data_IF_319351539785
#
_entry.id   IF_319351539785
#
_cell.length_a   1.000
_cell.length_b   1.000
_cell.length_c   1.000
_cell.angle_alpha   90.00
_cell.angle_beta   90.00
_cell.angle_gamma   90.00
#
_symmetry.space_group_name_H-M   'P 1'
#
loop_
_entity.id
_entity.type
_entity.pdbx_description
1 polymer ?
#
# COMPACT_ATOMS: atom_id res chain seq x y z
N UNK A 1 -18.76 -13.67 -32.27
CA UNK A 1 -17.48 -14.79 -31.62
C UNK A 1 -16.60 -15.39 -32.15
N UNK A 2 -15.11 -15.57 -32.01
CA UNK A 2 -14.37 -15.91 -32.75
C UNK A 2 -14.04 -17.65 -32.44
N UNK A 3 -14.51 -18.44 -33.27
CA UNK A 3 -14.70 -19.94 -32.95
C UNK A 3 -13.19 -20.50 -33.01
N UNK A 4 -11.92 -20.20 -32.64
CA UNK A 4 -10.77 -20.84 -32.44
C UNK A 4 -9.95 -19.68 -31.45
N UNK A 5 -9.55 -20.15 -30.35
CA UNK A 5 -8.85 -18.93 -29.46
C UNK A 5 -7.48 -19.16 -29.93
N UNK A 6 -7.23 -18.39 -31.07
CA UNK A 6 -5.85 -18.66 -31.59
C UNK A 6 -5.24 -17.87 -30.76
N UNK A 7 -4.11 -18.06 -29.98
CA UNK A 7 -2.48 -17.24 -29.35
C UNK A 7 -2.02 -16.56 -30.86
N UNK A 8 -2.56 -14.84 -31.09
CA UNK A 8 -1.41 -14.39 -32.33
C UNK A 8 -0.64 -13.60 -31.22
N UNK A 9 0.11 -12.72 -31.97
CA UNK A 9 1.11 -11.78 -31.63
C UNK A 9 0.55 -10.29 -31.52
N UNK A 10 0.86 -9.71 -30.51
CA UNK A 10 -0.16 -8.38 -29.97
C UNK A 10 -0.05 -7.39 -31.30
N UNK A 11 1.41 -7.58 -32.47
CA UNK A 11 1.21 -6.91 -33.63
C UNK A 11 0.62 -7.39 -34.82
N UNK A 12 0.33 -8.38 -34.92
CA UNK A 12 -0.65 -9.11 -35.82
C UNK A 12 -2.63 -9.42 -35.40
N UNK A 13 -2.19 -8.45 -33.96
CA UNK A 13 -3.80 -8.38 -33.44
C UNK A 13 -4.41 -7.54 -34.34
N UNK A 14 -5.58 -7.68 -35.13
CA UNK A 14 -6.39 -6.95 -36.26
C UNK A 14 -7.49 -5.99 -35.08
N UNK A 15 -7.00 -5.78 -33.59
CA UNK A 15 -7.60 -4.79 -32.85
C UNK A 15 -6.97 -3.79 -32.86
N UNK A 16 -7.44 -2.09 -33.28
CA UNK A 16 -6.30 -1.05 -33.02
C UNK A 16 -5.40 -1.16 -31.75
N UNK A 17 -4.33 -0.54 -31.06
CA UNK A 17 -3.91 -0.76 -30.16
C UNK A 17 -4.74 -0.12 -28.84
N UNK A 18 -5.35 1.33 -29.35
CA UNK A 18 -5.89 2.15 -28.59
C UNK A 18 -7.65 1.23 -27.96
N UNK A 19 -7.55 0.43 -28.24
CA UNK A 19 -9.14 -0.75 -28.13
C UNK A 19 -8.51 -1.83 -27.43
N UNK A 20 -7.22 -2.02 -26.92
CA UNK A 20 -6.71 -3.37 -26.26
C UNK A 20 -6.70 -2.56 -25.18
N UNK A 21 -6.84 -3.88 -24.18
CA UNK A 21 -6.38 -3.84 -22.93
C UNK A 21 -5.76 -5.15 -22.62
N UNK A 22 -4.64 -4.73 -21.20
CA UNK A 22 -4.43 -5.76 -21.11
C UNK A 22 -4.84 -6.50 -19.24
N UNK A 23 -4.66 -8.00 -19.35
CA UNK A 23 -5.59 -8.36 -18.44
C UNK A 23 -4.42 -8.98 -17.62
N UNK A 24 -4.09 -8.83 -16.14
CA UNK A 24 -3.06 -10.07 -15.56
C UNK A 24 -4.09 -10.74 -14.31
N UNK A 25 -3.61 -12.03 -14.96
CA UNK A 25 -4.45 -12.58 -13.71
C UNK A 25 -3.04 -13.01 -13.01
N UNK A 26 -3.32 -13.18 -11.46
CA UNK A 26 -2.38 -13.11 -10.23
C UNK A 26 -1.55 -14.34 -10.20
N UNK A 27 -2.04 -15.39 -10.69
CA UNK A 27 -1.59 -16.47 -10.62
C UNK A 27 -0.75 -16.59 -11.72
N UNK A 28 -1.03 -16.26 -13.02
CA UNK A 28 0.10 -16.80 -14.05
C UNK A 28 0.40 -15.79 -14.57
N UNK A 29 1.09 -14.65 -13.57
CA UNK A 29 1.54 -13.10 -13.95
C UNK A 29 3.20 -13.30 -13.73
N UNK A 30 3.65 -14.21 -13.44
CA UNK A 30 5.22 -14.69 -13.23
C UNK A 30 6.16 -14.57 -14.44
N UNK A 31 6.87 -13.25 -14.47
CA UNK A 31 7.57 -13.15 -15.85
C UNK A 31 7.16 -12.39 -17.22
N UNK A 32 5.76 -11.75 -17.00
CA UNK A 32 5.28 -10.96 -17.90
C UNK A 32 5.22 -9.78 -17.49
N UNK A 33 6.36 -8.81 -17.93
CA UNK A 33 6.06 -7.59 -18.32
C UNK A 33 5.61 -7.17 -19.79
N UNK A 34 4.34 -6.58 -19.27
CA UNK A 34 3.75 -5.60 -20.55
C UNK A 34 3.58 -4.31 -20.22
N UNK A 35 4.49 -3.23 -21.20
CA UNK A 35 4.84 -1.86 -20.74
C UNK A 35 2.98 -1.15 -21.02
N UNK A 36 3.06 -0.37 -20.41
CA UNK A 36 1.39 -0.17 -20.43
C UNK A 36 1.61 1.81 -20.88
N UNK A 37 0.88 2.32 -21.50
CA UNK A 37 0.60 3.91 -22.01
C UNK A 37 1.17 4.74 -20.79
N UNK A 38 1.68 5.82 -20.69
CA UNK A 38 1.83 6.69 -19.74
C UNK A 38 0.82 7.50 -19.22
N UNK A 39 -0.64 7.51 -19.67
CA UNK A 39 -1.76 7.78 -19.17
C UNK A 39 -2.90 6.47 -18.49
N UNK A 40 -2.08 5.74 -18.89
CA UNK A 40 -2.74 4.05 -18.76
C UNK A 40 -4.06 4.28 -17.17
N UNK A 41 -4.98 3.64 -17.46
CA UNK A 41 -5.63 3.79 -16.11
C UNK A 41 -6.00 1.95 -16.35
N UNK A 42 -5.81 1.27 -14.80
CA UNK A 42 -6.03 0.34 -14.58
C UNK A 42 -7.05 -0.19 -13.04
N UNK A 43 -7.83 -1.40 -13.57
CA UNK A 43 -8.51 -1.71 -12.43
C UNK A 43 -8.01 -2.77 -11.90
N UNK A 44 -8.17 -2.47 -10.70
CA UNK A 44 -7.48 -3.43 -9.41
C UNK A 44 -8.47 -3.56 -8.63
N UNK A 45 -8.75 -5.02 -8.36
CA UNK A 45 -9.72 -5.77 -7.63
C UNK A 45 -9.48 -6.26 -6.23
N UNK A 46 -9.99 -5.94 -5.52
CA UNK A 46 -9.50 -6.29 -3.84
C UNK A 46 -10.59 -7.32 -3.84
N UNK A 47 -9.68 -8.55 -3.40
CA UNK A 47 -10.38 -9.77 -1.99
C UNK A 47 -10.20 -9.92 -1.15
N UNK A 48 -11.20 -10.75 -0.22
CA UNK A 48 -11.10 -11.18 1.12
C UNK A 48 -9.46 -11.84 1.86
N UNK A 49 -8.90 -12.57 0.65
CA UNK A 49 -7.95 -13.12 1.37
C UNK A 49 -6.75 -12.95 0.43
N UNK A 50 -6.61 -11.49 -0.01
CA UNK A 50 -5.33 -10.71 -0.69
C UNK A 50 -4.74 -10.13 0.27
N UNK A 51 -3.47 -10.59 0.65
CA UNK A 51 -2.52 -9.95 1.58
C UNK A 51 -1.54 -8.66 0.81
N UNK A 52 -1.34 -7.81 1.36
CA UNK A 52 -0.58 -6.27 1.03
C UNK A 52 0.68 -6.80 -0.09
N UNK A 53 1.02 -8.07 -0.14
CA UNK A 53 2.29 -8.23 -1.43
C UNK A 53 1.19 -8.47 -2.45
N UNK A 54 0.39 -9.22 -2.40
CA UNK A 54 -0.36 -9.48 -3.41
C UNK A 54 -0.83 -8.44 -4.51
N UNK A 55 -1.62 -7.16 -3.25
CA UNK A 55 -2.24 -5.95 -3.94
C UNK A 55 -0.88 -5.00 -4.20
N UNK A 56 0.51 -5.35 -3.93
CA UNK A 56 1.22 -4.19 -4.12
C UNK A 56 1.76 -4.83 -5.53
N UNK A 57 1.86 -6.47 -5.31
CA UNK A 57 2.72 -6.81 -6.75
C UNK A 57 1.33 -6.30 -7.91
N UNK A 58 0.43 -6.62 -7.53
CA UNK A 58 -0.44 -6.24 -8.69
C UNK A 58 -0.91 -4.68 -9.07
N UNK A 59 -0.30 -3.86 -8.51
CA UNK A 59 -0.66 -2.55 -8.65
C UNK A 59 0.98 -2.34 -9.14
N UNK A 60 2.00 -2.09 -8.81
CA UNK A 60 3.43 -1.99 -9.45
C UNK A 60 3.39 -2.30 -10.96
N UNK A 61 2.38 -3.10 -11.38
CA UNK A 61 2.55 -3.75 -12.69
C UNK A 61 2.61 -2.26 -13.74
N UNK A 62 1.91 -1.05 -13.16
CA UNK A 62 1.67 -0.29 -14.24
C UNK A 62 3.16 0.31 -14.13
N UNK A 63 4.04 0.40 -13.43
CA UNK A 63 5.28 0.83 -13.41
C UNK A 63 5.41 2.59 -13.46
N UNK A 64 4.46 2.98 -13.63
CA UNK A 64 4.25 4.67 -13.70
C UNK A 64 3.15 5.44 -13.32
N UNK A 65 3.28 4.50 -11.67
CA UNK A 65 1.87 5.21 -11.13
C UNK A 65 2.11 6.88 -10.18
N UNK A 66 1.81 7.79 -10.31
CA UNK A 66 1.52 8.79 -10.02
C UNK A 66 2.64 9.74 -10.89
N UNK A 67 3.03 9.10 -11.79
CA UNK A 67 3.47 9.42 -12.95
C UNK A 67 2.74 9.85 -14.32
N UNK A 68 1.07 9.74 -14.47
CA UNK A 68 0.19 10.29 -15.25
C UNK A 68 -0.43 8.62 -15.52
N UNK A 69 -0.21 7.43 -14.94
CA UNK A 69 -0.89 6.28 -14.59
C UNK A 69 -1.66 6.14 -13.58
N UNK A 70 -2.93 5.55 -13.32
CA UNK A 70 -3.86 5.63 -12.29
C UNK A 70 -4.58 4.34 -12.05
N UNK A 71 -4.81 4.24 -10.78
CA UNK A 71 -5.58 2.88 -10.46
C UNK A 71 -6.82 3.03 -9.82
N UNK A 72 -7.79 2.13 -10.22
CA UNK A 72 -9.02 2.32 -9.52
C UNK A 72 -9.21 1.18 -8.87
N UNK A 73 -9.69 1.19 -7.57
CA UNK A 73 -9.82 -0.01 -6.93
C UNK A 73 -11.48 -0.38 -6.74
N UNK A 74 -11.84 -1.40 -7.26
CA UNK A 74 -12.74 -2.46 -7.00
C UNK A 74 -12.64 -2.84 -5.97
N UNK A 75 -13.78 -2.77 -5.38
CA UNK A 75 -14.00 -3.83 -3.91
C UNK A 75 -15.15 -3.92 -4.04
N UNK A 76 -15.81 -5.61 -3.88
CA UNK A 76 -17.00 -5.51 -3.45
C UNK A 76 -17.60 -5.44 -2.29
N UNK A 77 -18.86 -5.41 -2.80
CA UNK A 77 -19.90 -4.80 -1.27
C UNK A 77 -19.59 -5.39 -0.01
N UNK A 78 -19.04 -7.26 -0.41
CA UNK A 78 -19.03 -7.72 1.04
C UNK A 78 -17.70 -7.30 1.98
N UNK A 79 -16.68 -7.85 0.95
CA UNK A 79 -15.42 -6.89 1.39
C UNK A 79 -15.21 -5.54 2.50
N UNK A 80 -16.19 -4.83 1.38
CA UNK A 80 -15.99 -3.30 1.78
C UNK A 80 -16.54 -3.20 3.38
N UNK A 81 -18.15 -4.16 3.57
CA UNK A 81 -18.22 -4.58 4.84
C UNK A 81 -17.18 -5.16 6.23
N UNK A 82 -16.66 -6.10 5.53
CA UNK A 82 -15.47 -6.74 6.01
C UNK A 82 -14.95 -5.73 6.51
N UNK A 83 -13.82 -5.04 5.96
CA UNK A 83 -13.09 -3.35 6.16
C UNK A 83 -13.72 -2.65 7.40
N UNK A 84 -14.96 -2.19 7.02
CA UNK A 84 -15.41 -1.38 7.68
C UNK A 84 -15.85 -2.15 9.27
N UNK A 85 -16.24 -2.98 9.40
CA UNK A 85 -16.01 -4.19 10.52
C UNK A 85 -14.90 -4.37 11.49
N UNK A 86 -14.06 -4.24 10.31
CA UNK A 86 -12.61 -4.53 11.29
C UNK A 86 -11.96 -3.46 11.48
N UNK A 87 -11.97 -2.65 10.75
CA UNK A 87 -11.39 -0.95 11.33
C UNK A 87 -12.39 -0.19 12.77
N UNK A 88 -13.90 -0.88 12.80
CA UNK A 88 -14.43 -0.19 13.88
C UNK A 88 -13.77 -1.34 14.99
N UNK A 89 -13.42 -2.08 14.80
CA UNK A 89 -13.02 -3.43 16.10
C UNK A 89 -11.81 -2.83 16.93
N UNK A 90 -10.37 -2.53 15.31
CA UNK A 90 -9.16 -1.52 15.97
C UNK A 90 -9.57 -0.59 16.69
N UNK A 91 -10.15 0.41 16.06
CA UNK A 91 -10.47 1.58 16.84
C UNK A 91 -11.06 1.57 17.83
N UNK A 92 -12.16 0.78 18.42
CA UNK A 92 -12.61 0.31 19.94
C UNK A 92 -11.34 -0.21 20.62
N UNK A 93 -10.11 -0.97 20.01
CA UNK A 93 -8.74 -1.57 20.89
C UNK A 93 -8.24 -0.18 21.50
N UNK A 94 -7.82 0.45 20.03
CA UNK A 94 -7.25 1.38 20.29
C UNK A 94 -7.43 2.68 21.54
N UNK A 95 -8.96 3.01 21.69
CA UNK A 95 -8.90 3.65 22.28
C UNK A 95 -9.46 3.21 24.05
N UNK A 96 -9.74 1.78 24.22
CA UNK A 96 -8.93 0.65 25.50
C UNK A 96 -7.87 1.02 26.02
N UNK A 97 -6.70 1.10 24.88
CA UNK A 97 -5.44 0.99 25.09
C UNK A 97 -4.72 2.62 25.13
N UNK A 98 -5.25 3.26 26.57
CA UNK A 98 -4.54 4.37 26.98
C UNK A 98 -2.75 3.92 26.86
N UNK A 99 -1.72 4.39 26.45
CA UNK A 99 -0.37 3.87 26.94
C UNK A 99 -0.10 4.88 28.06
N UNK A 100 0.28 4.10 29.03
CA UNK A 100 0.64 4.02 30.56
C UNK A 100 1.99 3.69 30.11
N UNK A 101 2.82 4.97 29.45
CA UNK A 101 4.37 4.55 29.50
C UNK A 101 4.91 3.70 30.61
N UNK A 102 5.26 3.10 30.12
CA UNK A 102 5.81 1.35 31.09
C UNK A 102 7.28 1.92 30.40
N UNK A 103 8.34 3.11 31.18
CA UNK A 103 9.63 2.99 30.76
C UNK A 103 9.91 1.85 31.33
N UNK A 104 10.40 1.09 31.00
CA UNK A 104 11.35 0.13 31.09
C UNK A 104 12.66 0.82 31.27
N UNK A 105 13.65 0.92 32.63
CA UNK A 105 15.01 1.63 32.74
C UNK A 105 15.83 1.02 31.98
N UNK A 106 16.41 1.16 31.13
CA UNK A 106 17.55 0.87 30.38
C UNK A 106 18.50 0.58 31.25
N UNK A 107 19.13 -0.90 30.96
CA UNK A 107 20.24 -1.88 31.46
C UNK A 107 21.33 -1.14 31.38
N UNK A 108 22.30 -0.70 31.90
CA UNK A 108 23.56 -0.08 31.76
C UNK A 108 24.20 -1.35 31.36
N UNK A 109 24.88 -0.23 30.15
CA UNK A 109 26.66 -0.55 30.20
C UNK A 109 27.48 -1.68 28.86
N UNK A 110 28.24 -0.78 27.87
CA UNK A 110 29.87 -1.23 27.72
C UNK A 110 29.78 -0.06 27.32
N UNK A 111 30.88 0.60 27.91
CA UNK A 111 31.73 2.00 27.50
C UNK A 111 31.56 2.14 25.74
N UNK A 112 31.79 3.85 25.73
CA UNK A 112 32.38 5.06 26.23
C UNK A 112 32.54 5.79 25.62
N UNK A 113 32.80 7.22 25.87
CA UNK A 113 33.19 8.32 25.23
C UNK A 113 32.91 9.61 25.86
N UNK A 114 33.54 9.97 26.34
CA UNK A 114 33.76 11.31 27.40
C UNK A 114 33.23 12.37 26.91
N UNK A 115 32.25 12.81 27.38
CA UNK A 115 32.19 14.75 27.71
C UNK A 115 31.02 14.58 28.10
N UNK A 116 31.42 15.48 29.99
CA UNK A 116 30.95 15.70 30.77
C UNK A 116 29.88 16.75 29.87
N UNK A 117 28.06 16.52 30.75
CA UNK A 117 27.17 17.35 31.11
C UNK A 117 26.64 17.24 32.83
N UNK A 118 27.69 18.10 33.46
CA UNK A 118 26.67 17.88 35.04
C UNK A 118 25.91 17.86 35.29
N UNK A 119 24.94 17.05 36.17
CA UNK A 119 23.37 16.70 36.61
C UNK A 119 23.14 17.86 37.33
N UNK A 120 22.23 19.43 36.54
CA UNK A 120 21.91 20.13 37.22
C UNK A 120 20.91 21.14 36.46
N UNK A 121 20.39 20.73 35.32
CA UNK A 121 19.77 21.45 34.68
C UNK A 121 18.05 21.03 33.99
N UNK A 122 16.99 21.68 35.43
CA UNK A 122 16.04 20.82 35.08
C UNK A 122 15.27 21.54 33.80
N UNK A 123 14.68 20.61 32.19
CA UNK A 123 14.57 21.56 30.96
C UNK A 123 12.99 21.18 31.15
N UNK A 124 12.02 21.84 31.43
CA UNK A 124 10.72 21.54 31.16
C UNK A 124 10.68 21.50 29.63
N UNK A 125 10.20 20.87 28.86
CA UNK A 125 9.42 20.56 27.82
C UNK A 125 7.60 20.59 27.94
N UNK A 126 6.98 22.32 28.11
CA UNK A 126 5.56 22.13 27.66
C UNK A 126 5.67 22.08 26.52
N UNK A 127 4.51 21.68 25.45
CA UNK A 127 4.26 21.80 24.06
C UNK A 127 3.56 20.91 23.71
N UNK A 128 2.40 20.71 23.60
CA UNK A 128 1.16 20.28 23.10
C UNK A 128 0.99 21.18 21.83
N UNK A 129 1.02 20.93 20.67
CA UNK A 129 0.37 21.84 19.80
C UNK A 129 0.15 20.65 18.53
N UNK A 130 -1.05 20.80 18.29
CA UNK A 130 -1.87 20.52 17.23
C UNK A 130 -1.89 22.12 15.97
N UNK A 131 -1.41 21.93 15.20
CA UNK A 131 -2.45 22.72 13.90
C UNK A 131 -1.34 22.42 12.19
N UNK A 132 -2.05 21.33 11.42
CA UNK A 132 -3.11 21.68 10.62
C UNK A 132 -2.50 23.09 9.32
N UNK A 133 -2.63 22.58 8.09
CA UNK A 133 -2.69 23.05 6.61
C UNK A 133 -2.45 24.39 6.41
N UNK A 134 -1.04 24.37 5.20
CA UNK A 134 -1.38 25.82 4.73
C UNK A 134 -1.05 24.65 3.20
#
# INVERSE_FOLDING_TARGET
LRHGMNVVRANQAGVPAERRFTFFDQIHTTGIDIHQCIDARAALTLGKDMSFRDYAQGAYRMRGIGKGQTIILFIIPEVMKLIKDKVQQLNIARSAQTPALSVKPAAQGYGGDLLAISPGSNVTMLGQRLLVDV
#
